data_IF_406030716435
#
_entry.id   IF_406030716435
#
_cell.length_a   1.000
_cell.length_b   1.000
_cell.length_c   1.000
_cell.angle_alpha   90.00
_cell.angle_beta   90.00
_cell.angle_gamma   90.00
#
_symmetry.space_group_name_H-M   'P 1'
#
loop_
_entity.id
_entity.type
_entity.pdbx_description
1 polymer ?
#
# COMPACT_ATOMS: atom_id res chain seq x y z
N UNK A 1 -9.92 -21.05 -6.16
CA UNK A 1 -10.11 -20.77 -5.43
C UNK A 1 -11.05 -19.19 -5.48
N UNK A 2 -11.54 -18.67 -4.59
CA UNK A 2 -11.97 -17.14 -4.24
C UNK A 2 -10.65 -16.37 -3.17
N UNK A 3 -10.75 -15.39 -3.61
CA UNK A 3 -10.23 -14.12 -2.63
C UNK A 3 -10.85 -12.64 -2.49
N UNK A 4 -10.90 -12.76 -1.10
CA UNK A 4 -11.93 -11.60 -0.62
C UNK A 4 -10.87 -10.54 -1.43
N UNK A 5 -11.19 -9.65 -1.83
CA UNK A 5 -11.27 -8.21 -2.19
C UNK A 5 -11.68 -7.31 -1.98
N UNK A 6 -11.47 -6.11 -1.32
CA UNK A 6 -12.24 -5.06 -1.33
C UNK A 6 -11.34 -3.66 -1.82
N UNK A 7 -12.35 -2.65 -2.58
CA UNK A 7 -11.96 -2.18 -3.56
C UNK A 7 -12.40 -0.55 -2.52
N UNK A 8 -11.36 -0.07 -2.51
CA UNK A 8 -11.79 1.57 -2.14
C UNK A 8 -11.80 3.00 -3.29
N UNK A 9 -12.85 3.40 -2.56
CA UNK A 9 -13.28 4.19 -3.48
C UNK A 9 -14.21 5.63 -2.72
N UNK A 10 -13.93 6.60 -3.24
CA UNK A 10 -14.83 7.96 -2.61
C UNK A 10 -16.35 7.50 -3.12
N UNK A 11 -17.34 7.62 -2.05
CA UNK A 11 -18.52 7.70 -2.68
C UNK A 11 -19.27 8.84 -3.89
N UNK A 12 -18.52 9.77 -3.72
CA UNK A 12 -18.82 10.34 -4.84
C UNK A 12 -17.89 10.18 -6.00
N UNK A 13 -17.39 9.58 -6.24
CA UNK A 13 -16.35 9.27 -7.39
C UNK A 13 -16.69 7.78 -8.48
N UNK A 14 -18.32 7.93 -8.87
CA UNK A 14 -18.64 6.98 -9.09
C UNK A 14 -18.80 6.71 -10.79
N UNK A 15 -17.97 7.30 -11.84
CA UNK A 15 -16.97 7.26 -12.58
C UNK A 15 -15.85 6.17 -12.53
N UNK A 16 -14.92 6.79 -11.56
CA UNK A 16 -13.67 5.74 -10.66
C UNK A 16 -14.59 4.28 -10.68
N UNK A 17 -15.14 3.76 -9.56
CA UNK A 17 -16.45 3.26 -9.43
C UNK A 17 -16.51 1.80 -10.64
N UNK A 18 -17.32 2.74 -11.40
CA UNK A 18 -17.58 1.81 -12.71
C UNK A 18 -16.74 1.50 -13.36
N UNK A 19 -15.48 2.05 -13.62
CA UNK A 19 -14.06 1.87 -14.65
C UNK A 19 -13.76 0.42 -13.30
N UNK A 20 -13.05 0.89 -12.09
CA UNK A 20 -12.81 -0.24 -11.54
C UNK A 20 -13.35 -1.27 -11.73
N UNK A 21 -14.35 -1.65 -11.46
CA UNK A 21 -15.87 -2.74 -11.47
C UNK A 21 -16.06 -3.36 -12.69
N UNK A 22 -15.65 -3.04 -13.34
CA UNK A 22 -15.62 -3.27 -15.24
C UNK A 22 -14.53 -4.34 -15.02
N UNK A 23 -13.25 -3.12 -14.68
CA UNK A 23 -11.45 -3.85 -14.65
C UNK A 23 -12.48 -5.31 -14.16
N UNK A 24 -11.97 -5.28 -12.95
CA UNK A 24 -12.18 -6.22 -12.04
C UNK A 24 -13.09 -7.51 -12.27
N UNK A 25 -14.50 -7.11 -13.20
CA UNK A 25 -15.34 -7.90 -13.70
C UNK A 25 -14.58 -9.18 -14.69
N UNK A 26 -13.36 -8.74 -15.32
CA UNK A 26 -12.58 -10.08 -15.93
C UNK A 26 -12.18 -11.25 -14.63
N UNK A 27 -12.34 -11.30 -13.69
CA UNK A 27 -11.38 -11.83 -12.51
C UNK A 27 -12.44 -12.53 -11.80
N UNK A 28 -13.18 -13.55 -11.87
CA UNK A 28 -14.47 -14.46 -11.65
C UNK A 28 -13.83 -14.81 -9.88
N UNK A 29 -12.53 -15.17 -9.87
CA UNK A 29 -12.12 -15.28 -8.58
C UNK A 29 -11.62 -14.13 -7.62
N UNK A 30 -12.22 -12.98 -7.98
CA UNK A 30 -12.41 -12.37 -7.01
C UNK A 30 -13.65 -11.88 -6.05
N UNK A 31 -13.61 -11.97 -4.55
CA UNK A 31 -14.42 -12.29 -4.09
C UNK A 31 -14.96 -10.36 -3.64
N UNK A 32 -15.20 -9.93 -4.75
CA UNK A 32 -15.58 -8.42 -4.17
C UNK A 32 -16.36 -7.59 -3.30
N UNK A 33 -15.64 -7.05 -2.56
CA UNK A 33 -16.58 -5.78 -2.00
C UNK A 33 -16.25 -4.60 -1.32
N UNK A 34 -17.00 -3.46 -1.82
CA UNK A 34 -16.66 -2.20 -1.76
C UNK A 34 -16.82 -1.29 -0.44
N UNK A 35 -15.81 -0.67 -0.86
CA UNK A 35 -15.16 -0.03 1.08
C UNK A 35 -14.96 1.53 0.61
N UNK A 36 -16.96 1.65 1.37
CA UNK A 36 -16.35 3.46 0.84
C UNK A 36 -15.54 4.26 1.47
N UNK A 37 -14.32 4.69 0.59
CA UNK A 37 -13.33 5.79 1.43
C UNK A 37 -13.61 6.54 2.28
N UNK A 38 -12.56 7.14 2.92
CA UNK A 38 -13.02 7.77 3.69
C UNK A 38 -12.68 9.50 3.06
N UNK A 39 -13.68 10.38 2.70
CA UNK A 39 -13.11 11.51 2.23
C UNK A 39 -12.91 12.49 3.51
N UNK A 40 -11.47 12.30 3.46
CA UNK A 40 -10.29 13.20 4.86
C UNK A 40 -10.77 14.95 4.47
N UNK A 41 -11.28 15.57 3.63
CA UNK A 41 -11.92 16.75 3.27
C UNK A 41 -13.23 17.16 4.22
N UNK A 42 -14.03 15.70 4.46
CA UNK A 42 -15.10 16.07 5.18
C UNK A 42 -15.55 15.54 6.79
N UNK A 43 -13.59 15.17 7.10
CA UNK A 43 -13.37 14.97 7.97
C UNK A 43 -13.16 16.36 9.26
N UNK A 44 -14.00 16.46 10.35
CA UNK A 44 -13.85 17.46 11.58
C UNK A 44 -12.60 17.45 12.43
N UNK A 45 -11.88 18.04 12.52
CA UNK A 45 -10.67 18.85 13.48
C UNK A 45 -10.95 17.09 14.14
N UNK A 46 -11.42 17.38 15.37
CA UNK A 46 -11.65 16.48 16.33
C UNK A 46 -11.86 14.81 15.88
N UNK A 47 -12.15 14.88 14.88
CA UNK A 47 -11.98 13.33 14.16
C UNK A 47 -11.37 13.29 13.65
N UNK A 48 -10.31 14.11 12.79
CA UNK A 48 -8.61 13.90 12.43
C UNK A 48 -8.15 13.90 13.74
N UNK A 49 -8.18 14.47 14.64
CA UNK A 49 -7.07 13.77 15.98
C UNK A 49 -7.24 12.82 16.78
N UNK A 50 -8.44 12.17 17.09
CA UNK A 50 -9.24 11.31 17.30
C UNK A 50 -8.14 9.92 16.35
N UNK A 51 -8.89 9.99 15.37
CA UNK A 51 -7.98 9.06 14.35
C UNK A 51 -6.48 8.67 13.77
N UNK A 52 -6.14 9.93 13.47
CA UNK A 52 -4.86 10.56 12.99
C UNK A 52 -3.44 10.99 14.17
N UNK A 53 -2.71 10.98 14.03
CA UNK A 53 -1.50 11.13 14.90
C UNK A 53 -0.91 12.32 13.96
N UNK A 54 -1.54 13.47 13.54
CA UNK A 54 -1.31 14.25 12.95
C UNK A 54 0.28 14.83 13.35
N UNK A 55 1.25 14.57 14.97
CA UNK A 55 2.14 15.29 14.86
C UNK A 55 3.49 14.48 14.39
N UNK A 56 3.57 13.06 14.87
CA UNK A 56 4.40 11.90 14.26
C UNK A 56 4.23 12.00 12.70
N UNK A 57 3.09 12.08 12.25
CA UNK A 57 3.19 12.29 10.79
C UNK A 57 3.70 14.00 10.62
N UNK A 58 3.58 14.45 10.88
CA UNK A 58 4.42 15.95 10.47
C UNK A 58 6.11 15.90 10.57
N UNK A 59 6.45 14.98 11.75
CA UNK A 59 7.91 15.30 12.05
C UNK A 59 8.71 13.75 11.55
N UNK A 60 7.75 13.38 10.74
CA UNK A 60 8.56 11.98 10.10
C UNK A 60 8.39 12.23 8.47
N UNK A 61 7.37 12.85 8.06
CA UNK A 61 7.62 13.61 6.64
C UNK A 61 7.91 14.91 6.50
N UNK A 62 8.22 15.84 7.51
CA UNK A 62 8.14 17.07 7.37
C UNK A 62 7.54 18.02 6.66
N UNK A 63 6.19 17.66 6.33
CA UNK A 63 4.63 18.65 6.41
C UNK A 63 3.78 18.19 6.79
N UNK A 64 2.77 18.42 6.89
CA UNK A 64 1.43 18.86 7.63
C UNK A 64 0.39 17.48 6.65
N UNK A 65 0.07 16.87 7.20
CA UNK A 65 -0.76 15.50 6.25
C UNK A 65 -1.64 16.28 5.42
N UNK A 66 -1.86 15.59 4.36
CA UNK A 66 -2.95 16.30 3.56
C UNK A 66 -4.02 15.77 3.79
N UNK A 67 -5.48 16.24 3.80
CA UNK A 67 -6.82 15.02 3.79
C UNK A 67 -6.91 14.44 3.10
N UNK A 68 -6.37 14.46 1.93
CA UNK A 68 -6.65 13.12 0.72
C UNK A 68 -5.51 12.05 1.75
N UNK A 69 -4.53 12.27 1.84
CA UNK A 69 -3.78 11.12 2.89
C UNK A 69 -3.87 10.82 3.75
N UNK A 70 -4.49 11.56 4.72
CA UNK A 70 -5.63 10.78 5.88
C UNK A 70 -6.73 9.80 5.11
N UNK A 71 -7.38 10.53 4.47
CA UNK A 71 -8.56 9.45 4.01
C UNK A 71 -7.95 8.53 3.61
N UNK A 72 -7.12 8.18 2.49
CA UNK A 72 -6.92 7.24 1.85
C UNK A 72 -6.25 6.23 3.00
N UNK A 73 -5.11 6.71 4.36
CA UNK A 73 -4.60 5.83 5.37
C UNK A 73 -6.15 4.97 6.11
N UNK A 74 -6.76 6.11 6.05
CA UNK A 74 -7.77 5.54 7.16
C UNK A 74 -8.91 4.70 6.82
N UNK A 75 -8.86 4.89 5.07
CA UNK A 75 -9.66 3.77 3.99
C UNK A 75 -9.09 2.53 4.31
N UNK A 76 -7.42 2.13 3.69
CA UNK A 76 -6.83 0.97 3.89
C UNK A 76 -7.20 -0.02 5.06
N UNK A 77 -7.03 1.10 6.89
CA UNK A 77 -6.94 0.41 7.65
C UNK A 77 -8.53 0.13 7.95
N UNK A 78 -9.74 0.68 7.20
CA UNK A 78 -11.05 -0.28 7.91
C UNK A 78 -10.59 -1.46 6.74
N UNK A 79 -9.92 -1.88 5.47
CA UNK A 79 -9.78 -3.06 4.72
C UNK A 79 -9.10 -3.80 5.97
N UNK A 80 -8.05 -3.27 6.44
CA UNK A 80 -7.98 -4.15 7.88
C UNK A 80 -8.86 -4.49 8.59
N UNK A 81 -9.22 -4.05 9.16
CA UNK A 81 -10.11 -3.94 10.56
C UNK A 81 -11.38 -5.36 9.86
N UNK A 82 -12.45 -4.96 8.46
CA UNK A 82 -13.08 -5.94 7.85
C UNK A 82 -12.15 -7.77 7.18
N UNK A 83 -10.61 -7.56 7.13
CA UNK A 83 -10.05 -8.62 7.44
C UNK A 83 -10.05 -9.46 8.71
N UNK A 84 -9.62 -8.63 9.51
CA UNK A 84 -9.04 -9.31 11.06
C UNK A 84 -10.90 -9.34 11.54
N UNK A 85 -11.93 -9.11 11.10
CA UNK A 85 -13.31 -9.98 11.34
C UNK A 85 -14.01 -10.93 10.68
N UNK A 86 -13.08 -11.13 9.65
CA UNK A 86 -13.66 -12.12 8.48
C UNK A 86 -12.64 -13.34 8.72
N UNK A 87 -12.84 -14.53 8.45
CA UNK A 87 -11.96 -15.43 8.50
C UNK A 87 -11.03 -15.81 7.60
N UNK A 88 -10.81 -15.22 6.77
CA UNK A 88 -9.66 -15.19 5.46
C UNK A 88 -8.02 -15.03 5.96
N UNK A 89 -7.44 -15.46 5.41
CA UNK A 89 -5.97 -15.48 5.83
C UNK A 89 -5.37 -14.20 5.06
N UNK A 90 -5.80 -13.70 4.22
CA UNK A 90 -4.99 -12.45 3.63
C UNK A 90 -6.33 -12.09 2.75
N UNK A 91 -5.93 -10.45 2.16
CA UNK A 91 -7.34 -9.98 1.16
C UNK A 91 -6.28 -9.19 0.18
N UNK A 92 -6.77 -9.07 -0.59
CA UNK A 92 -6.29 -8.41 -1.98
C UNK A 92 -7.12 -6.98 -1.56
N UNK A 93 -6.09 -5.69 -1.43
CA UNK A 93 -7.00 -4.26 -1.67
C UNK A 93 -6.28 -3.95 -2.74
N UNK A 94 -7.46 -3.33 -3.27
CA UNK A 94 -6.99 -2.23 -4.62
C UNK A 94 -7.89 -1.10 -4.33
N UNK A 95 -7.50 0.06 -5.05
CA UNK A 95 -8.22 1.77 -5.48
C UNK A 95 -8.81 1.59 -6.64
N UNK A 96 -9.58 2.69 -7.09
CA UNK A 96 -10.71 2.60 -7.64
C UNK A 96 -9.67 3.17 -8.89
N UNK A 97 -8.58 3.09 -9.45
CA UNK A 97 -7.31 3.61 -10.39
C UNK A 97 -6.92 2.64 -10.70
N UNK A 98 -7.23 1.07 -10.22
CA UNK A 98 -6.15 -0.01 -10.32
C UNK A 98 -6.64 -0.24 -12.31
N UNK A 99 -5.25 -0.43 -12.71
CA UNK A 99 -5.36 -1.65 -13.84
C UNK A 99 -4.66 -2.25 -14.21
N UNK A 100 -5.23 -3.82 -14.16
CA UNK A 100 -3.74 -4.79 -14.82
C UNK A 100 -3.16 -4.57 -16.06
N UNK A 101 -1.46 -4.60 -16.04
CA UNK A 101 -0.62 -4.89 -17.26
C UNK A 101 -1.29 -5.91 -18.13
N UNK A 102 -1.33 -6.96 -17.27
CA UNK A 102 -1.13 -8.42 -18.00
C UNK A 102 -2.42 -9.35 -17.50
N UNK A 103 -3.44 -9.19 -18.03
CA UNK A 103 -4.46 -9.36 -17.53
C UNK A 103 -4.58 -11.13 -17.80
N UNK A 104 -4.23 -11.82 -18.69
CA UNK A 104 -4.25 -13.16 -19.00
C UNK A 104 -3.15 -13.82 -17.91
N UNK A 105 -2.62 -13.21 -17.28
CA UNK A 105 -1.55 -13.74 -16.37
C UNK A 105 -1.92 -14.29 -14.86
N UNK A 106 -2.65 -12.45 -14.26
CA UNK A 106 -3.42 -12.62 -13.34
C UNK A 106 -3.94 -13.83 -12.42
N UNK A 107 -5.01 -14.43 -13.37
CA UNK A 107 -5.18 -15.86 -12.96
C UNK A 107 -4.22 -16.61 -12.36
N UNK A 108 -3.31 -16.98 -13.37
CA UNK A 108 -2.18 -18.19 -12.73
C UNK A 108 -1.57 -17.63 -11.60
N UNK A 109 -1.11 -16.28 -11.63
CA UNK A 109 -0.41 -15.62 -10.41
C UNK A 109 -0.85 -15.65 -8.71
N UNK A 110 -2.72 -15.55 -9.16
CA UNK A 110 -3.37 -15.68 -8.13
C UNK A 110 -4.05 -17.48 -7.42
N UNK A 111 -3.32 -17.93 -8.21
CA UNK A 111 -4.45 -19.68 -8.03
C UNK A 111 -2.30 -20.06 -7.61
N UNK A 112 -1.49 -19.27 -7.35
CA UNK A 112 -0.21 -19.42 -6.46
C UNK A 112 0.40 -18.88 -5.24
N UNK A 113 -0.95 -17.94 -5.46
CA UNK A 113 -0.15 -16.61 -4.13
C UNK A 113 -0.32 -17.20 -2.83
N UNK A 114 -0.83 -18.01 -2.50
CA UNK A 114 -0.59 -18.51 -1.19
C UNK A 114 1.16 -19.28 -0.75
N UNK A 115 1.76 -19.77 -1.72
CA UNK A 115 2.68 -19.92 -1.47
C UNK A 115 4.02 -18.57 -1.37
N UNK A 116 3.07 -17.34 -0.92
CA UNK A 116 4.04 -15.89 -1.10
C UNK A 116 3.14 -15.71 0.09
N UNK A 117 2.05 -15.45 0.33
CA UNK A 117 1.21 -15.09 1.63
C UNK A 117 1.41 -15.73 2.51
N UNK A 118 0.92 -16.92 2.70
CA UNK A 118 1.09 -17.81 3.99
C UNK A 118 2.73 -18.33 4.24
N UNK A 119 3.65 -17.90 3.40
CA UNK A 119 4.81 -18.34 3.02
C UNK A 119 5.77 -17.42 5.04
N UNK A 120 4.65 -15.96 5.29
CA UNK A 120 5.84 -15.13 6.67
C UNK A 120 4.60 -14.94 7.29
N UNK A 121 4.74 -15.29 8.50
CA UNK A 121 3.67 -14.32 9.73
C UNK A 121 2.72 -12.89 9.68
N UNK A 122 4.29 -11.87 9.13
CA UNK A 122 3.65 -10.98 8.34
C UNK A 122 3.52 -10.48 7.29
N UNK A 123 2.78 -10.40 6.34
CA UNK A 123 3.12 -10.50 4.76
C UNK A 123 2.42 -9.18 3.92
N UNK A 124 2.53 -8.39 3.16
CA UNK A 124 2.10 -7.50 2.19
C UNK A 124 3.28 -8.06 1.04
N UNK A 125 1.90 -8.05 0.00
CA UNK A 125 2.49 -8.18 -1.34
C UNK A 125 1.92 -7.61 -2.37
N UNK A 126 3.31 -6.51 -2.71
CA UNK A 126 2.31 -5.31 -3.46
C UNK A 126 2.23 -5.33 -4.95
N UNK A 127 1.36 -5.24 -6.02
CA UNK A 127 1.56 -5.82 -7.32
C UNK A 127 1.50 -4.82 -8.10
N UNK A 128 2.28 -3.32 -7.95
CA UNK A 128 2.50 -2.22 -8.44
C UNK A 128 3.88 -2.11 -8.15
N UNK A 129 3.87 -0.98 -8.77
CA UNK A 129 5.67 -0.29 -8.75
C UNK A 129 6.09 0.01 -7.50
N UNK A 130 7.87 -1.14 -7.52
CA UNK A 130 8.53 -0.85 -6.73
C UNK A 130 9.93 -0.30 -7.04
N UNK A 131 10.72 0.04 -6.56
CA UNK A 131 12.31 0.62 -6.74
C UNK A 131 13.65 0.10 -6.43
N UNK A 132 13.09 -0.32 -4.86
CA UNK A 132 13.92 -0.78 -4.25
C UNK A 132 13.85 -2.19 -3.88
N UNK A 133 14.75 -3.01 -3.91
CA UNK A 133 14.42 -4.60 -3.65
C UNK A 133 16.25 -5.52 -3.43
N UNK A 134 15.98 -6.34 -3.02
CA UNK A 134 16.71 -7.26 -3.16
C UNK A 134 16.99 -8.18 -3.69
N UNK A 135 18.09 -8.71 -4.93
CA UNK A 135 18.06 -8.49 -6.08
C UNK A 135 17.78 -10.18 -6.07
N UNK A 136 17.99 -11.46 -5.11
CA UNK A 136 17.61 -12.73 -4.51
C UNK A 136 16.40 -12.79 -4.98
N UNK A 137 15.76 -13.43 -5.67
CA UNK A 137 13.62 -13.80 -5.90
C UNK A 137 13.70 -14.88 -4.70
N UNK A 138 12.73 -15.07 -3.87
CA UNK A 138 11.90 -15.41 -3.18
C UNK A 138 11.19 -17.17 -3.59
N UNK A 139 10.78 -16.51 -5.00
CA UNK A 139 9.93 -17.31 -5.86
C UNK A 139 9.92 -16.68 -7.38
N UNK A 140 9.75 -17.41 -7.88
CA UNK A 140 9.01 -17.43 -9.81
C UNK A 140 8.43 -18.07 -9.68
N UNK A 141 7.25 -17.72 -10.67
CA UNK A 141 6.09 -18.20 -11.04
C UNK A 141 6.21 -17.59 -12.59
N UNK A 142 5.94 -18.58 -13.60
CA UNK A 142 6.04 -18.16 -14.91
C UNK A 142 7.15 -16.83 -15.07
N UNK A 143 7.11 -16.21 -15.89
CA UNK A 143 7.62 -14.76 -16.10
C UNK A 143 8.26 -13.40 -14.97
N UNK A 144 7.45 -14.19 -13.92
CA UNK A 144 7.44 -13.52 -12.82
C UNK A 144 8.68 -13.96 -11.35
N UNK A 145 8.68 -12.75 -11.18
CA UNK A 145 9.68 -12.74 -10.29
C UNK A 145 8.88 -12.19 -9.14
N UNK A 146 9.37 -12.91 -7.74
CA UNK A 146 8.95 -12.43 -6.08
C UNK A 146 10.14 -11.88 -5.50
N UNK A 147 9.97 -10.25 -5.11
CA UNK A 147 11.35 -10.22 -4.74
C UNK A 147 10.76 -9.02 -2.82
N UNK A 148 11.90 -9.41 -2.14
CA UNK A 148 11.88 -8.72 -0.89
C UNK A 148 11.96 -7.35 -1.33
N UNK A 149 11.12 -6.46 -0.75
CA UNK A 149 11.19 -5.21 -1.42
C UNK A 149 11.65 -4.34 -0.34
N UNK A 150 12.13 -3.20 0.17
CA UNK A 150 12.78 -2.14 0.89
C UNK A 150 12.17 -0.50 0.36
N UNK A 151 11.55 -0.63 -0.52
CA UNK A 151 10.89 0.69 -0.59
C UNK A 151 9.84 0.35 -2.09
N UNK A 152 8.78 0.88 -2.21
CA UNK A 152 7.21 0.68 -3.13
C UNK A 152 6.87 2.09 -3.08
N UNK A 153 5.64 2.61 -3.67
CA UNK A 153 4.92 3.64 -3.49
C UNK A 153 3.58 2.91 -4.51
N UNK A 154 2.14 3.95 -4.14
CA UNK A 154 1.12 3.36 -4.81
C UNK A 154 0.93 2.53 -3.83
N UNK A 155 -0.40 2.41 -3.51
CA UNK A 155 -1.57 1.39 -2.93
C UNK A 155 -2.67 0.92 -3.78
N UNK A 156 -2.04 1.03 -4.94
CA UNK A 156 -3.71 0.60 -5.86
C UNK A 156 -4.03 -0.78 -5.57
N UNK A 157 -2.60 -1.56 -6.14
CA UNK A 157 -3.01 -3.22 -5.78
C UNK A 157 -2.15 -4.08 -4.90
N UNK A 158 -2.70 -4.02 -3.87
CA UNK A 158 -1.22 -5.17 -3.08
C UNK A 158 -2.29 -6.36 -2.08
N UNK A 159 -2.26 -6.94 -2.06
CA UNK A 159 -1.83 -8.11 -0.92
C UNK A 159 -1.63 -8.08 0.38
N UNK A 160 -2.47 -7.88 2.20
CA UNK A 160 -2.24 -8.10 3.03
C UNK A 160 -2.50 -9.30 3.80
N UNK A 161 -1.71 -10.20 4.73
CA UNK A 161 -2.22 -10.90 5.38
C UNK A 161 -2.74 -10.27 6.72
N UNK A 162 -3.45 -11.42 7.66
CA UNK A 162 -4.04 -11.11 8.76
C UNK A 162 -2.60 -10.55 10.06
N UNK A 163 -1.55 -10.85 9.53
CA UNK A 163 -0.16 -10.73 10.72
C UNK A 163 -0.01 -9.41 10.57
N UNK A 164 0.13 -9.29 9.29
CA UNK A 164 0.33 -7.72 8.55
C UNK A 164 -0.80 -6.76 9.35
N UNK A 165 -2.18 -7.02 8.67
CA UNK A 165 -3.11 -5.89 9.18
C UNK A 165 -3.26 -5.98 10.71
N UNK A 166 -3.20 -6.80 11.46
CA UNK A 166 -2.87 -6.82 13.05
C UNK A 166 -1.98 -6.07 13.38
N UNK A 167 -0.54 -6.29 12.79
CA UNK A 167 0.68 -5.01 13.33
C UNK A 167 0.14 -3.62 12.64
N UNK A 168 -0.28 -3.53 11.64
CA UNK A 168 -1.04 -1.94 11.32
C UNK A 168 -1.97 -1.29 12.25
N UNK A 169 -2.75 -2.38 12.67
CA UNK A 169 -3.76 -1.69 13.60
C UNK A 169 -3.53 -1.80 14.92
N UNK A 170 -2.12 -2.11 15.13
CA UNK A 170 -1.55 -2.42 16.76
C UNK A 170 -0.95 -0.80 17.19
N UNK A 171 -1.16 0.25 16.24
CA UNK A 171 -1.55 1.46 16.92
C UNK A 171 -2.96 2.00 16.43
N UNK A 172 -3.67 2.85 17.86
CA UNK A 172 -4.94 3.59 17.85
C UNK A 172 -4.80 4.39 16.34
N UNK A 173 -4.35 5.04 16.42
CA UNK A 173 -4.24 6.29 15.47
C UNK A 173 -2.77 6.47 14.88
N UNK A 174 -3.25 5.82 13.18
CA UNK A 174 -1.96 6.19 12.44
C UNK A 174 -1.13 7.27 12.13
N UNK A 175 -0.02 7.44 11.64
CA UNK A 175 1.05 8.21 11.81
C UNK A 175 1.80 8.35 10.28
N UNK A 176 0.97 7.57 9.45
CA UNK A 176 1.96 7.25 8.71
C UNK A 176 1.06 7.18 6.87
N UNK A 177 1.31 7.78 5.83
CA UNK A 177 1.07 7.31 4.33
C UNK A 177 0.43 5.88 4.07
N UNK A 178 -0.38 6.00 3.85
CA UNK A 178 -0.85 3.86 3.17
C UNK A 178 0.32 3.39 2.77
N UNK A 179 1.11 3.52 1.68
CA UNK A 179 2.27 3.47 0.78
C UNK A 179 4.00 3.63 1.03
N UNK A 180 3.89 4.21 2.67
CA UNK A 180 5.16 3.81 3.58
C UNK A 180 5.38 2.66 3.64
N UNK A 181 5.91 2.19 2.74
CA UNK A 181 6.53 0.63 2.23
C UNK A 181 7.50 0.22 3.22
N UNK A 182 8.44 1.73 2.95
CA UNK A 182 9.66 1.58 3.42
C UNK A 182 9.62 1.79 5.51
N UNK A 183 8.85 2.38 5.68
CA UNK A 183 8.30 2.21 7.20
C UNK A 183 7.35 1.03 7.30
N UNK A 184 6.82 0.46 6.90
CA UNK A 184 6.30 -0.25 6.95
C UNK A 184 7.41 -1.77 7.17
N UNK A 185 7.90 -2.07 6.36
CA UNK A 185 8.79 -2.88 6.21
C UNK A 185 10.01 -2.86 7.38
N UNK A 186 10.24 -1.81 8.16
CA UNK A 186 11.13 -1.57 8.86
C UNK A 186 10.38 -1.90 10.51
N UNK A 187 9.34 -2.17 10.13
CA UNK A 187 8.79 -2.01 11.78
C UNK A 187 8.15 -3.46 11.68
N UNK A 188 8.92 -4.00 11.15
CA UNK A 188 8.95 -5.62 10.92
C UNK A 188 7.36 -6.66 10.30
N UNK A 189 7.11 -6.14 9.00
CA UNK A 189 6.31 -6.65 7.95
C UNK A 189 7.10 -6.71 6.94
N UNK A 190 6.84 -8.17 5.99
CA UNK A 190 7.37 -8.55 4.95
C UNK A 190 6.83 -7.78 4.19
N UNK A 191 7.77 -6.59 3.25
CA UNK A 191 6.76 -6.26 2.41
C UNK A 191 7.51 -7.34 0.64
N UNK A 192 7.00 -7.68 -0.07
CA UNK A 192 6.87 -8.23 -1.45
C UNK A 192 6.52 -7.50 -2.00
N UNK A 193 7.56 -7.65 -3.38
CA UNK A 193 6.88 -7.34 -4.91
C UNK A 193 6.89 -8.51 -5.81
N UNK A 194 6.32 -8.03 -6.67
CA UNK A 194 5.94 -8.87 -7.96
C UNK A 194 6.91 -7.72 -9.21
N UNK A 195 7.90 -8.60 -9.99
CA UNK A 195 8.24 -8.17 -11.26
C UNK A 195 7.89 -9.05 -12.51
N UNK A 196 7.75 -9.08 -13.44
CA UNK A 196 6.76 -7.83 -13.95
C UNK A 196 5.73 -7.18 -13.37
N UNK A 197 5.21 -5.69 -13.09
CA UNK A 197 4.65 -5.25 -12.06
C UNK A 197 2.93 -5.96 -12.95
N UNK A 198 2.15 -6.38 -12.03
CA UNK A 198 1.16 -7.19 -12.54
C UNK A 198 -0.41 -5.53 -12.42
N UNK A 199 -0.38 -4.92 -12.09
CA UNK A 199 -0.82 -3.35 -11.96
C UNK A 199 -0.27 -2.15 -11.70
N UNK A 200 -0.80 -1.24 -12.21
CA UNK A 200 -0.30 0.06 -12.43
C UNK A 200 -2.18 1.28 -11.77
N UNK A 201 -1.51 1.87 -11.21
CA UNK A 201 -2.26 3.24 -10.49
C UNK A 201 -2.38 3.96 -11.57
N UNK A 202 -3.62 4.20 -12.13
CA UNK A 202 -4.01 5.08 -13.30
C UNK A 202 -3.92 6.56 -12.84
N UNK A 203 -3.57 7.12 -11.48
CA UNK A 203 -3.72 8.23 -10.98
C UNK A 203 -2.03 8.43 -10.94
N UNK A 204 -1.33 7.49 -10.84
CA UNK A 204 0.20 7.41 -10.52
C UNK A 204 1.15 6.81 -11.75
N UNK A 205 -0.11 6.86 -12.75
CA UNK A 205 0.61 6.71 -14.23
C UNK A 205 0.22 8.19 -15.06
N UNK A 206 -0.51 9.29 -14.52
CA UNK A 206 -0.66 10.39 -14.95
C UNK A 206 -2.00 10.24 -16.32
N UNK A 207 -2.79 8.73 -16.22
CA UNK A 207 -3.81 8.84 -17.05
C UNK A 207 -4.64 9.44 -16.62
N UNK A 208 -5.21 9.63 -15.15
CA UNK A 208 -6.23 10.33 -14.87
C UNK A 208 -5.75 11.15 -13.85
N UNK A 209 -7.05 12.49 -13.51
CA UNK A 209 -6.12 13.18 -12.03
C UNK A 209 -6.08 12.58 -10.96
N UNK A 210 -5.23 12.53 -9.67
CA UNK A 210 -5.31 11.99 -8.44
C UNK A 210 -6.21 12.87 -7.92
N UNK A 211 -6.96 12.28 -7.13
CA UNK A 211 -7.48 12.71 -6.10
C UNK A 211 -6.94 13.78 -5.12
N UNK A 212 -5.88 13.74 -4.55
CA UNK A 212 -4.95 14.18 -3.71
C UNK A 212 -4.63 15.14 -3.48
N UNK A 213 -4.90 16.24 -2.67
CA UNK A 213 -4.12 17.35 -2.80
C UNK A 213 -2.50 17.67 -3.19
N UNK A 214 -1.96 18.68 -3.94
CA UNK A 214 -0.44 18.83 -4.53
C UNK A 214 0.47 19.27 -3.35
N UNK A 215 -0.38 20.11 -2.26
CA UNK A 215 0.15 21.74 -1.87
C UNK A 215 0.41 21.12 -0.44
N UNK A 216 1.60 20.92 -0.24
CA UNK A 216 2.20 20.61 1.21
C UNK A 216 2.25 22.07 2.36
N UNK A 217 2.08 22.02 3.11
CA UNK A 217 2.49 22.84 4.16
C UNK A 217 4.09 22.46 5.03
N UNK A 218 4.81 22.89 4.40
CA UNK A 218 6.04 22.05 5.25
C UNK A 218 5.96 22.55 6.99
N UNK A 219 6.80 21.71 7.49
CA UNK A 219 7.13 21.46 9.06
C UNK A 219 8.27 22.13 9.46
N UNK A 220 8.93 23.20 10.04
CA UNK A 220 10.30 23.84 10.10
C UNK A 220 10.60 22.91 11.54
N UNK A 221 10.19 22.59 12.47
CA UNK A 221 10.82 22.48 14.01
C UNK A 221 10.79 21.09 13.83
N UNK A 222 11.32 20.07 13.39
CA UNK A 222 11.29 18.78 13.41
C UNK A 222 11.82 18.70 14.52
N UNK A 223 11.97 17.60 15.56
CA UNK A 223 12.87 16.94 16.36
C UNK A 223 14.24 16.68 15.89
N UNK A 224 15.46 16.69 16.67
CA UNK A 224 16.33 16.24 16.01
C UNK A 224 16.74 14.98 15.96
N UNK A 225 15.67 14.36 16.69
CA UNK A 225 15.70 12.22 16.73
C UNK A 225 14.95 12.12 15.29
N UNK A 226 14.04 12.08 14.80
CA UNK A 226 13.45 12.49 13.62
C UNK A 226 14.67 12.56 12.08
N UNK A 227 14.99 13.94 12.43
CA UNK A 227 16.07 14.00 11.14
C UNK A 227 17.18 13.13 11.09
N UNK A 228 17.81 12.67 12.40
CA UNK A 228 18.96 11.91 12.62
C UNK A 228 18.54 10.55 11.55
N UNK A 229 17.20 9.62 12.35
CA UNK A 229 16.38 9.06 11.78
C UNK A 229 16.50 9.18 10.22
N UNK A 230 15.89 9.68 9.66
CA UNK A 230 15.88 9.83 8.11
C UNK A 230 17.26 10.13 7.73
N UNK A 231 18.52 10.64 8.19
CA UNK A 231 19.81 10.95 7.93
C UNK A 231 20.65 9.15 7.97
N UNK A 232 20.39 8.78 8.87
CA UNK A 232 20.41 7.61 9.34
C UNK A 232 20.36 6.65 8.21
N UNK A 233 19.11 6.37 7.91
CA UNK A 233 18.52 5.39 6.87
C UNK A 233 19.06 5.59 5.40
N UNK A 234 18.69 6.68 4.83
CA UNK A 234 19.31 7.16 3.92
C UNK A 234 20.80 7.05 3.54
N UNK A 235 21.73 7.25 4.21
CA UNK A 235 23.12 6.70 4.42
C UNK A 235 23.22 4.81 4.43
N UNK A 236 22.54 3.91 5.15
CA UNK A 236 22.48 2.79 4.90
C UNK A 236 21.85 2.14 3.93
N UNK A 237 20.45 2.88 3.22
CA UNK A 237 20.52 2.12 1.74
C UNK A 237 21.71 3.14 1.17
N UNK A 238 22.26 3.80 0.83
CA UNK A 238 23.41 4.27 -0.19
C UNK A 238 24.18 3.40 0.20
N UNK A 239 24.76 2.57 1.52
CA UNK A 239 25.31 1.87 1.38
C UNK A 239 25.07 0.63 0.79
N UNK A 240 23.79 -0.07 0.80
CA UNK A 240 23.30 -1.25 0.49
C UNK A 240 23.36 -0.88 -1.40
N UNK A 241 22.90 0.11 -1.60
CA UNK A 241 23.52 0.14 -3.11
C UNK A 241 24.58 -0.25 -3.42
N UNK A 242 25.92 1.00 -3.11
CA UNK A 242 26.73 0.56 -2.96
C UNK A 242 27.86 -0.74 -3.30
N UNK A 243 27.15 -1.57 -2.12
CA UNK A 243 27.43 -2.75 -2.17
C UNK A 243 26.70 -4.07 -2.70
N UNK A 244 25.73 -3.25 -3.72
CA UNK A 244 24.78 -4.09 -4.63
C UNK A 244 24.10 -5.49 -3.90
N UNK A 245 24.16 -4.97 -2.33
CA UNK A 245 23.30 -5.72 -1.76
C UNK A 245 21.66 -5.37 -1.94
N UNK A 246 21.58 -4.41 -2.45
CA UNK A 246 19.90 -3.75 -2.55
C UNK A 246 20.37 -2.92 -4.34
N UNK A 247 19.19 -3.70 -4.98
CA UNK A 247 19.08 -2.93 -6.41
C UNK A 247 17.84 -1.46 -6.37
N UNK A 248 18.38 -0.65 -7.60
CA UNK A 248 17.31 0.26 -7.80
C UNK A 248 16.86 -0.53 -8.90
N UNK A 249 15.41 -0.58 -9.07
CA UNK A 249 15.09 -0.13 -11.01
C UNK A 249 14.26 1.29 -10.82
#
# INVERSE_FOLDING_TARGET
>A
MKIKTYIINLKESVERKDQVLREVSRYPFMDIELVEAVNGRMLMEEQVEMLFDWKNFSYRYGHEPLPGEIGCTLSHRECYRRLLRSDEEYALVLEDDVLFQQPEDVAFIFDHIDKVMKSKKRCILTLASHFYYLPKSLLMLGGYGFYRVLGAYGTCAYLVNRGAARKLLSVERSSIVADDFKYISRNGICVIGIYPYLALGASSAEIIDSEIQVRKQEVRDIPFRYRMIVAFWYRVYGCLLRLKIMRRR
#
